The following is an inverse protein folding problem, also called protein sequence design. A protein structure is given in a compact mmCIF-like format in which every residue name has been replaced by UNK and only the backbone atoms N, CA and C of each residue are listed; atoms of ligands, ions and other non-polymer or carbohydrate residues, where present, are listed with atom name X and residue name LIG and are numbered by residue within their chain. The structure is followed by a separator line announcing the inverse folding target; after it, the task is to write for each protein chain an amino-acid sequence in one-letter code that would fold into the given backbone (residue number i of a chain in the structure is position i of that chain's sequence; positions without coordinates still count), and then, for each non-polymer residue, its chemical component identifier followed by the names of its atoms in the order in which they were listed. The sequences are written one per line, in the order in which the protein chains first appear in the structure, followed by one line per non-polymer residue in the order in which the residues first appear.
data_IF_355125032823
#
_entry.id   IF_355125032823
#
_cell.length_a   1.000
_cell.length_b   1.000
_cell.length_c   1.000
_cell.angle_alpha   90.00
_cell.angle_beta   90.00
_cell.angle_gamma   90.00
#
_symmetry.space_group_name_H-M   'P 1'
#
loop_
_entity.id
_entity.type
_entity.pdbx_description
1 polymer ?
#
# COMPACT_ATOMS: atom_id res chain seq x y z
N UNK A 1 4.52 11.58 -19.77
CA UNK A 1 4.25 11.46 -18.75
C UNK A 1 3.31 9.73 -18.84
N UNK A 2 2.47 9.63 -19.06
CA UNK A 2 1.89 8.31 -18.84
C UNK A 2 2.83 6.39 -19.10
N UNK A 3 3.73 7.11 -19.79
CA UNK A 3 5.00 6.01 -20.53
C UNK A 3 5.50 6.02 -19.54
N UNK A 4 6.19 6.64 -18.67
CA UNK A 4 6.73 6.61 -17.62
C UNK A 4 6.48 6.02 -16.43
N UNK A 5 4.84 6.44 -16.43
CA UNK A 5 4.39 5.76 -14.80
C UNK A 5 3.98 4.16 -15.24
N UNK A 6 3.49 4.19 -16.74
CA UNK A 6 3.65 2.73 -17.22
C UNK A 6 4.71 1.81 -16.57
N UNK A 7 5.82 2.20 -16.89
CA UNK A 7 6.84 1.52 -16.99
C UNK A 7 7.53 1.55 -14.98
N UNK A 8 7.17 3.06 -14.42
CA UNK A 8 7.86 2.93 -13.18
C UNK A 8 6.69 2.70 -11.97
N UNK A 9 5.00 1.94 -12.90
CA UNK A 9 4.04 1.13 -11.95
C UNK A 9 4.36 -0.38 -12.14
N UNK A 10 4.95 -0.82 -13.00
CA UNK A 10 5.62 -2.04 -13.46
C UNK A 10 7.25 -2.58 -12.29
N UNK A 11 8.04 -1.76 -12.59
CA UNK A 11 9.09 -2.19 -12.23
C UNK A 11 9.85 -0.28 -11.65
N UNK A 12 10.02 -0.15 -10.55
CA UNK A 12 10.35 1.46 -10.72
C UNK A 12 12.00 1.56 -10.05
N UNK A 13 13.01 2.52 -11.26
CA UNK A 13 13.94 2.25 -11.42
C UNK A 13 14.88 0.96 -11.21
N UNK A 14 14.49 -0.01 -12.07
CA UNK A 14 15.26 -1.39 -12.60
C UNK A 14 15.27 -2.20 -11.23
N UNK A 15 14.04 -1.60 -10.36
CA UNK A 15 14.19 -2.61 -8.76
C UNK A 15 13.77 -4.02 -9.05
N UNK A 16 12.86 -4.18 -9.78
CA UNK A 16 12.25 -4.96 -9.81
C UNK A 16 11.06 -5.26 -9.26
N UNK A 17 10.30 -4.39 -8.31
CA UNK A 17 9.21 -3.75 -7.55
C UNK A 17 8.82 -2.88 -8.32
N UNK A 18 7.29 -2.72 -8.26
CA UNK A 18 6.56 -1.48 -8.40
C UNK A 18 6.51 -0.67 -7.54
N UNK A 19 6.72 1.15 -7.81
CA UNK A 19 6.49 2.03 -6.97
C UNK A 19 5.54 2.22 -6.45
N UNK A 20 4.73 1.50 -6.31
CA UNK A 20 3.46 1.42 -5.70
C UNK A 20 3.81 0.22 -4.32
N UNK A 21 4.48 -0.71 -4.55
CA UNK A 21 4.99 -1.94 -3.46
C UNK A 21 6.08 -1.28 -3.05
N UNK A 22 6.94 -0.52 -3.30
CA UNK A 22 8.02 0.37 -3.25
C UNK A 22 8.48 0.96 -1.29
N UNK A 23 8.84 0.27 -0.84
CA UNK A 23 8.83 1.03 1.10
C UNK A 23 8.66 2.63 0.91
N UNK A 24 8.05 3.89 1.56
CA UNK A 24 8.28 4.71 1.82
C UNK A 24 9.61 5.50 2.13
N UNK A 25 10.25 4.41 3.45
CA UNK A 25 11.62 5.07 3.39
C UNK A 25 12.71 4.52 2.75
N UNK A 26 12.75 3.86 1.81
CA UNK A 26 13.88 3.23 0.86
C UNK A 26 14.68 4.58 0.39
N UNK A 27 15.72 4.53 0.07
CA UNK A 27 16.54 5.37 -0.44
C UNK A 27 16.07 6.37 -1.81
N UNK A 28 15.60 5.24 -2.81
CA UNK A 28 15.11 5.52 -3.88
C UNK A 28 13.79 6.37 -3.87
N UNK A 29 12.79 6.00 -3.08
CA UNK A 29 11.70 6.60 -2.73
C UNK A 29 12.05 8.25 -2.33
N UNK A 30 13.02 8.10 -1.36
CA UNK A 30 13.12 9.43 -0.58
C UNK A 30 13.79 10.16 -1.55
N UNK A 31 14.71 9.57 -2.95
CA UNK A 31 14.93 10.48 -3.54
C UNK A 31 14.30 11.22 -4.58
N UNK A 32 12.97 10.30 -4.88
CA UNK A 32 11.69 10.54 -5.99
C UNK A 32 10.79 11.79 -4.84
N UNK A 33 10.65 11.53 -3.85
CA UNK A 33 10.33 12.55 -3.00
C UNK A 33 11.04 13.64 -2.57
N UNK A 34 11.75 13.88 -2.76
CA UNK A 34 13.08 14.91 -2.71
C UNK A 34 12.73 16.08 -4.08
N UNK A 35 12.77 15.41 -4.60
CA UNK A 35 13.03 15.70 -6.54
C UNK A 35 11.14 16.36 -6.79
N UNK A 36 10.52 15.63 -6.56
CA UNK A 36 9.31 16.40 -6.43
C UNK A 36 9.15 17.21 -5.88
N UNK A 37 9.56 17.23 -4.55
CA UNK A 37 9.51 18.66 -3.69
C UNK A 37 10.01 20.24 -4.49
N UNK A 38 11.84 19.71 -5.20
CA UNK A 38 12.37 20.24 -6.05
C UNK A 38 11.79 20.86 -7.12
N UNK A 39 11.10 19.98 -7.88
CA UNK A 39 10.32 20.20 -9.13
C UNK A 39 9.09 21.89 -8.56
N UNK A 40 8.32 21.37 -7.61
CA UNK A 40 6.94 22.24 -6.81
C UNK A 40 8.26 23.38 -6.78
N UNK A 41 9.30 23.90 -6.23
CA UNK A 41 10.18 24.76 -5.63
C UNK A 41 10.26 25.40 -6.68
N UNK A 42 10.66 25.00 -7.73
CA UNK A 42 11.10 25.04 -8.61
C UNK A 42 10.01 26.20 -9.58
N UNK A 43 8.93 25.47 -9.82
CA UNK A 43 7.66 25.84 -10.71
C UNK A 43 6.75 26.94 -9.89
N UNK A 44 7.04 26.82 -8.79
CA UNK A 44 6.02 28.16 -7.74
C UNK A 44 7.15 28.96 -7.08
N UNK A 45 8.65 29.55 -7.22
CA UNK A 45 8.91 30.08 -6.77
C UNK A 45 9.30 30.15 -4.86
N UNK A 46 9.36 28.43 -4.53
CA UNK A 46 8.98 28.62 -3.31
C UNK A 46 10.63 28.75 -2.57
N UNK A 47 10.59 29.93 -1.74
CA UNK A 47 11.74 30.21 -0.97
C UNK A 47 12.71 29.10 -0.27
N UNK A 48 13.72 28.97 0.00
CA UNK A 48 14.24 28.36 0.40
C UNK A 48 14.00 27.86 2.32
N UNK A 49 13.56 29.00 3.05
CA UNK A 49 12.93 28.91 4.44
C UNK A 49 11.76 28.47 4.50
N UNK A 50 10.63 28.08 3.01
CA UNK A 50 9.68 27.12 3.73
C UNK A 50 10.03 25.51 3.30
N UNK A 51 9.01 24.95 4.07
CA UNK A 51 9.10 23.36 3.57
C UNK A 51 7.85 23.00 2.95
N UNK A 52 7.62 21.95 2.27
CA UNK A 52 6.49 21.25 1.59
C UNK A 52 6.36 20.51 1.87
N UNK A 53 5.45 19.95 1.83
CA UNK A 53 4.46 19.16 2.93
C UNK A 53 3.74 18.17 1.71
N UNK A 54 3.34 17.22 2.02
CA UNK A 54 2.49 16.02 0.43
C UNK A 54 1.67 15.78 1.87
N UNK A 55 0.49 16.09 1.40
CA UNK A 55 -1.04 15.52 2.44
C UNK A 55 -1.82 14.98 2.03
N UNK A 56 -2.35 13.63 2.61
CA UNK A 56 -3.59 13.08 2.04
C UNK A 56 -4.88 13.52 2.04
N UNK A 57 -5.53 13.07 1.53
CA UNK A 57 -6.84 14.17 1.46
C UNK A 57 -7.47 14.60 0.74
N UNK A 58 -7.07 14.69 -0.54
CA UNK A 58 -7.65 15.25 -1.68
C UNK A 58 -7.57 16.72 -2.02
N UNK A 59 -8.55 17.04 -3.31
CA UNK A 59 -8.54 18.77 -3.26
C UNK A 59 -9.48 19.19 -2.58
N UNK A 60 -10.61 17.65 -1.74
CA UNK A 60 -11.81 18.14 -0.80
C UNK A 60 -11.41 18.37 0.57
N UNK A 61 -9.57 17.85 0.86
CA UNK A 61 -9.23 18.50 1.60
C UNK A 61 -9.68 18.25 3.20
N UNK A 62 -10.74 17.56 3.23
CA UNK A 62 -10.93 17.41 4.90
C UNK A 62 -9.60 16.91 5.94
N UNK A 63 -9.10 15.94 5.51
CA UNK A 63 -7.60 16.02 6.65
C UNK A 63 -6.94 16.69 6.33
N UNK A 64 -6.05 17.44 4.86
CA UNK A 64 -5.15 18.54 4.97
C UNK A 64 -5.98 19.90 5.26
N UNK A 65 -6.82 20.09 5.32
CA UNK A 65 -7.86 21.43 5.72
C UNK A 65 -7.45 21.26 7.56
N UNK A 66 -7.71 20.11 8.31
CA UNK A 66 -7.57 20.17 10.05
C UNK A 66 -6.15 20.42 10.20
N UNK A 67 -5.36 19.30 9.34
CA UNK A 67 -4.10 19.51 9.43
C UNK A 67 -3.39 21.31 9.05
N UNK A 68 -3.68 21.65 8.62
CA UNK A 68 -3.34 23.02 8.14
C UNK A 68 -3.97 23.96 8.70
N UNK A 69 -4.93 23.83 9.68
CA UNK A 69 -5.58 24.52 10.78
C UNK A 69 -5.28 24.67 12.10
N UNK A 70 -4.33 23.41 12.28
CA UNK A 70 -3.54 23.00 13.05
C UNK A 70 -2.50 23.79 13.18
N UNK A 71 -1.56 23.30 12.21
CA UNK A 71 -0.45 24.06 11.76
C UNK A 71 -0.55 25.51 12.02
N UNK A 72 -1.51 26.06 11.48
CA UNK A 72 -1.52 27.47 11.75
C UNK A 72 -1.15 28.21 13.00
N UNK A 73 -1.69 27.39 13.79
CA UNK A 73 -1.08 27.56 15.52
C UNK A 73 0.55 27.84 15.73
N UNK A 74 1.21 27.48 14.83
CA UNK A 74 2.82 27.29 14.74
C UNK A 74 3.35 27.86 13.87
N UNK A 75 2.78 27.89 13.24
CA UNK A 75 3.38 28.84 11.91
C UNK A 75 2.49 29.47 10.59
N UNK A 76 3.16 30.37 9.84
CA UNK A 76 2.18 30.84 8.56
C UNK A 76 2.47 29.48 7.87
N UNK A 77 1.07 29.28 6.93
CA UNK A 77 0.57 28.66 6.30
C UNK A 77 0.27 28.99 5.08
N UNK A 78 0.87 28.92 4.07
CA UNK A 78 0.15 28.80 2.34
C UNK A 78 -0.59 27.73 1.81
N UNK A 79 -1.61 27.92 1.92
CA UNK A 79 -2.61 26.78 0.92
C UNK A 79 -2.38 27.03 -0.58
N UNK A 80 -2.01 26.19 -1.45
CA UNK A 80 -1.65 26.40 -2.36
C UNK A 80 -2.79 26.15 -3.42
N UNK A 81 -3.79 25.14 -2.53
CA UNK A 81 -5.35 25.09 -3.29
C UNK A 81 -6.12 25.89 -2.79
N UNK A 82 -7.34 26.46 -3.60
CA UNK A 82 -7.96 27.38 -2.78
C UNK A 82 -9.37 26.62 -2.05
N UNK A 83 -9.71 26.93 -0.83
CA UNK A 83 -10.75 26.43 0.21
C UNK A 83 -11.88 26.48 -0.67
N UNK A 84 -11.88 25.08 -0.76
CA UNK A 84 -13.80 24.42 -1.07
C UNK A 84 -14.78 24.67 -0.72
N UNK A 85 -16.07 24.94 -0.59
CA UNK A 85 -17.25 25.76 0.46
C UNK A 85 -18.26 24.57 0.15
N UNK A 86 -17.75 23.29 -0.45
CA UNK A 86 -18.77 22.14 -0.98
C UNK A 86 -18.24 21.29 0.13
N UNK A 87 -19.54 21.33 1.25
CA UNK A 87 -20.40 19.84 2.37
C UNK A 87 -20.30 18.71 0.95
N UNK A 88 -18.99 17.77 0.74
CA UNK A 88 -19.21 16.32 0.32
C UNK A 88 -19.87 15.33 1.38
N UNK A 89 -21.07 14.84 0.41
CA UNK A 89 -21.59 13.87 0.64
C UNK A 89 -20.31 12.46 1.53
N UNK A 90 -20.85 11.76 2.32
CA UNK A 90 -19.99 10.70 3.37
C UNK A 90 -19.13 10.55 2.33
N UNK A 91 -17.61 11.22 2.63
CA UNK A 91 -16.35 10.71 1.78
C UNK A 91 -16.29 9.38 1.07
N UNK A 92 -16.01 8.83 0.39
CA UNK A 92 -16.22 7.35 -0.36
C UNK A 92 -15.49 6.29 0.44
N UNK A 93 -14.48 7.12 1.23
CA UNK A 93 -13.61 6.02 1.56
C UNK A 93 -14.24 5.57 2.78
N UNK A 94 -15.06 6.65 3.50
CA UNK A 94 -16.24 5.92 4.73
C UNK A 94 -17.11 5.15 4.23
N UNK A 95 -17.89 5.40 3.34
CA UNK A 95 -18.54 4.92 2.69
C UNK A 95 -18.39 2.97 2.56
N UNK A 96 -17.33 2.69 1.84
CA UNK A 96 -16.55 1.76 1.91
C UNK A 96 -16.43 1.10 3.27
N UNK A 97 -15.84 2.14 3.79
CA UNK A 97 -15.50 1.16 5.42
C UNK A 97 -16.97 0.98 6.09
N UNK A 98 -17.81 2.07 6.02
CA UNK A 98 -18.92 1.11 6.41
C UNK A 98 -19.90 0.09 5.46
N UNK A 99 -19.52 -0.41 4.34
CA UNK A 99 -19.81 -1.33 3.83
C UNK A 99 -19.09 -2.69 3.94
N UNK A 100 -17.68 -2.43 4.60
CA UNK A 100 -16.87 -3.53 5.41
C UNK A 100 -17.22 -3.74 6.46
N UNK A 101 -17.51 -2.80 7.82
CA UNK A 101 -18.35 -2.91 8.95
C UNK A 101 -19.47 -4.20 8.76
N UNK A 102 -20.50 -3.70 7.67
CA UNK A 102 -21.45 -4.35 7.03
C UNK A 102 -21.43 -5.73 6.90
N UNK A 103 -20.42 -6.13 6.31
CA UNK A 103 -20.21 -7.28 5.61
C UNK A 103 -19.41 -8.10 6.97
N UNK A 104 -18.42 -7.64 7.89
CA UNK A 104 -18.05 -8.15 9.10
C UNK A 104 -19.41 -8.28 10.07
N UNK A 105 -20.57 -7.83 10.25
CA UNK A 105 -21.43 -8.19 11.40
C UNK A 105 -22.21 -9.08 10.60
N UNK A 106 -22.13 -8.85 8.99
CA UNK A 106 -23.24 -9.79 8.58
C UNK A 106 -22.20 -11.69 8.54
N UNK A 107 -21.32 -11.90 8.78
CA UNK A 107 -20.36 -12.76 9.38
C UNK A 107 -20.34 -13.26 9.99
N UNK A 108 -20.91 -12.23 11.53
CA UNK A 108 -21.11 -12.97 12.95
C UNK A 108 -19.86 -11.76 13.30
N UNK A 109 -19.72 -10.77 13.35
CA UNK A 109 -18.56 -10.09 13.82
C UNK A 109 -17.29 -9.73 14.50
N UNK A 110 -16.83 -9.70 15.15
CA UNK A 110 -15.59 -9.69 15.33
C UNK A 110 -14.90 -11.40 15.45
N UNK A 111 -15.74 -11.99 16.39
CA UNK A 111 -15.31 -12.95 17.15
C UNK A 111 -15.69 -14.71 15.27
N UNK A 112 -16.41 -13.80 14.78
CA UNK A 112 -15.96 -14.91 13.79
C UNK A 112 -14.82 -14.69 12.62
N UNK A 113 -14.60 -13.33 12.67
CA UNK A 113 -13.52 -12.41 12.23
C UNK A 113 -12.20 -13.38 12.24
N UNK A 114 -12.05 -13.38 13.84
CA UNK A 114 -11.10 -13.60 14.72
C UNK A 114 -11.02 -15.80 13.94
N UNK A 115 -12.07 -15.98 14.37
CA UNK A 115 -12.11 -17.44 14.22
C UNK A 115 -11.62 -17.95 12.27
N UNK A 116 -11.86 -17.13 11.39
CA UNK A 116 -11.79 -16.80 10.10
C UNK A 116 -9.80 -16.58 9.72
N UNK A 117 -9.64 -15.40 10.93
CA UNK A 117 -7.91 -15.49 11.06
C UNK A 117 -7.29 -16.97 11.16
N UNK A 118 -7.80 -17.42 12.38
CA UNK A 118 -7.27 -18.23 12.70
C UNK A 118 -7.20 -19.58 11.63
N UNK A 119 -8.91 -19.50 10.84
CA UNK A 119 -8.27 -20.95 9.88
C UNK A 119 -7.59 -20.53 8.77
N UNK A 120 -7.50 -19.32 8.46
CA UNK A 120 -6.88 -19.33 7.08
C UNK A 120 -5.35 -19.26 7.29
N UNK A 121 -4.85 -18.46 8.71
CA UNK A 121 -3.53 -18.77 9.06
C UNK A 121 -3.28 -20.28 9.28
N UNK A 122 -4.18 -21.25 9.55
CA UNK A 122 -3.91 -22.20 10.24
C UNK A 122 -3.44 -23.06 9.22
N UNK A 123 -4.11 -23.03 7.70
CA UNK A 123 -4.36 -23.30 6.82
C UNK A 123 -2.95 -23.58 6.24
N UNK A 124 -2.25 -22.11 6.52
CA UNK A 124 -1.31 -22.30 5.41
C UNK A 124 0.24 -22.09 6.47
N UNK A 125 -0.03 -22.42 7.33
CA UNK A 125 1.30 -22.69 8.62
C UNK A 125 1.32 -24.19 8.09
N UNK A 126 -0.21 -25.17 8.26
CA UNK A 126 -0.41 -26.19 8.64
C UNK A 126 0.71 -27.17 7.18
N UNK A 127 0.31 -26.03 6.05
CA UNK A 127 1.17 -26.45 4.74
C UNK A 127 2.53 -26.42 4.61
N UNK A 128 3.21 -25.30 5.54
CA UNK A 128 4.35 -25.31 5.59
C UNK A 128 4.49 -26.20 6.64
N UNK A 129 4.47 -26.75 7.85
CA UNK A 129 4.76 -27.61 8.32
C UNK A 129 4.98 -28.99 7.73
N UNK A 130 3.81 -29.14 7.03
CA UNK A 130 3.88 -30.87 6.16
C UNK A 130 4.43 -30.91 4.89
N UNK A 131 5.49 -29.09 4.50
CA UNK A 131 6.03 -29.70 3.58
C UNK A 131 7.37 -30.54 3.20
N UNK A 132 7.62 -31.21 4.42
CA UNK A 132 9.21 -31.84 4.80
C UNK A 132 10.36 -31.03 4.53
N UNK A 133 10.13 -29.77 5.25
CA UNK A 133 11.38 -28.66 4.72
C UNK A 133 11.44 -27.63 3.99
N UNK A 134 10.70 -28.31 2.87
CA UNK A 134 10.74 -27.07 1.44
C UNK A 134 10.41 -25.43 1.74
N UNK A 135 9.26 -25.54 2.84
CA UNK A 135 8.99 -24.33 3.73
C UNK A 135 9.63 -24.10 4.79
N UNK A 136 9.39 -23.21 5.44
CA UNK A 136 10.41 -23.08 6.68
C UNK A 136 9.44 -21.14 6.92
N UNK A 137 8.73 -21.54 8.35
CA UNK A 137 8.74 -20.29 9.13
C UNK A 137 9.25 -19.74 10.24
N UNK A 138 10.07 -18.51 9.50
CA UNK A 138 11.12 -17.74 10.59
C UNK A 138 10.61 -17.97 12.07
N UNK A 139 9.55 -18.24 12.55
CA UNK A 139 9.00 -17.65 13.47
C UNK A 139 8.22 -18.46 14.43
N UNK A 140 8.45 -18.76 16.08
CA UNK A 140 8.29 -19.47 16.60
C UNK A 140 6.62 -19.25 16.79
N UNK A 141 6.10 -20.32 16.93
CA UNK A 141 4.73 -20.95 17.06
C UNK A 141 3.87 -19.83 17.91
N UNK A 142 4.21 -19.66 18.63
CA UNK A 142 3.67 -18.32 20.20
C UNK A 142 3.21 -17.05 19.65
N UNK A 143 3.77 -16.79 18.70
CA UNK A 143 4.10 -15.05 18.12
C UNK A 143 3.77 -15.04 16.58
N UNK A 144 3.58 -16.27 16.08
CA UNK A 144 3.26 -15.94 14.52
C UNK A 144 1.82 -14.77 14.37
N UNK A 145 2.03 -14.03 13.18
CA UNK A 145 0.81 -13.47 12.97
C UNK A 145 -0.42 -14.39 12.34
N UNK A 146 -1.69 -14.03 12.20
CA UNK A 146 -2.50 -14.56 11.44
C UNK A 146 -3.01 -13.95 10.26
N UNK A 147 -2.49 -12.64 9.63
CA UNK A 147 -2.24 -11.87 8.71
C UNK A 147 -1.34 -11.55 8.17
N UNK A 148 -0.28 -10.94 8.24
CA UNK A 148 1.19 -11.75 7.46
C UNK A 148 1.74 -12.83 8.00
N UNK A 149 2.03 -13.80 7.22
CA UNK A 149 3.01 -15.09 7.46
C UNK A 149 4.06 -14.99 6.59
N UNK A 150 5.65 -14.55 7.29
CA UNK A 150 6.65 -15.46 6.99
C UNK A 150 6.95 -16.45 7.10
N UNK A 151 7.33 -16.42 5.50
CA UNK A 151 8.20 -17.81 5.27
C UNK A 151 9.85 -18.24 4.38
N UNK A 152 10.34 -18.93 4.54
CA UNK A 152 11.19 -19.56 3.73
C UNK A 152 11.17 -20.71 2.84
N UNK A 153 11.93 -21.02 1.64
CA UNK A 153 11.79 -22.02 0.29
C UNK A 153 13.54 -22.65 1.41
N UNK A 154 13.31 -23.98 1.84
CA UNK A 154 14.09 -24.71 2.33
C UNK A 154 14.27 -24.32 3.87
N UNK A 155 14.61 -25.04 4.58
CA UNK A 155 15.17 -25.02 6.32
C UNK A 155 16.52 -25.15 6.59
N UNK A 156 17.07 -23.70 7.08
CA UNK A 156 16.78 -22.63 7.64
C UNK A 156 16.58 -21.87 6.22
N UNK A 157 16.67 -21.78 4.97
CA UNK A 157 16.35 -20.67 3.91
C UNK A 157 17.16 -21.26 2.76
N UNK A 158 17.14 -21.16 1.65
CA UNK A 158 17.81 -21.75 0.18
C UNK A 158 17.72 -20.13 -0.32
N UNK A 159 18.94 -19.35 -0.56
CA UNK A 159 18.50 -18.18 -1.32
C UNK A 159 18.68 -17.74 -2.96
N UNK A 160 18.96 -19.48 -3.44
CA UNK A 160 18.73 -19.70 -4.56
C UNK A 160 17.49 -20.05 -5.27
N UNK A 161 17.05 -20.82 -4.07
CA UNK A 161 15.49 -21.51 -4.67
C UNK A 161 14.36 -20.40 -4.63
N UNK A 162 14.48 -19.46 -3.30
CA UNK A 162 14.27 -17.96 -3.03
C UNK A 162 13.93 -17.15 -4.32
N UNK A 163 15.29 -17.18 -5.30
CA UNK A 163 15.32 -16.23 -6.20
C UNK A 163 14.44 -16.62 -7.27
N UNK A 164 14.19 -18.09 -7.56
CA UNK A 164 13.46 -19.18 -8.79
C UNK A 164 11.61 -18.47 -8.66
N UNK A 165 11.70 -18.68 -6.99
CA UNK A 165 10.20 -18.82 -6.86
C UNK A 165 9.67 -17.23 -6.75
N UNK A 166 10.47 -16.71 -6.61
CA UNK A 166 10.11 -14.77 -6.48
C UNK A 166 10.23 -14.45 -7.84
N UNK A 167 10.84 -15.06 -9.29
CA UNK A 167 10.91 -14.58 -10.56
C UNK A 167 9.94 -15.40 -11.17
N UNK A 168 8.71 -17.05 -10.76
CA UNK A 168 7.80 -17.22 -11.43
C UNK A 168 6.56 -16.50 -10.57
N UNK A 169 6.44 -16.11 -9.12
CA UNK A 169 5.91 -15.76 -8.58
C UNK A 169 5.86 -14.13 -9.40
N UNK A 170 6.40 -13.47 -9.74
CA UNK A 170 6.04 -12.24 -10.20
C UNK A 170 5.47 -11.77 -11.94
N UNK A 171 5.90 -13.74 -12.56
CA UNK A 171 4.92 -13.59 -13.88
C UNK A 171 3.61 -13.63 -13.47
N UNK A 172 3.19 -14.42 -12.31
CA UNK A 172 2.21 -15.09 -12.17
C UNK A 172 1.55 -13.92 -11.75
N UNK A 173 1.87 -13.21 -10.69
CA UNK A 173 1.16 -12.01 -10.77
C UNK A 173 0.74 -10.67 -11.48
N UNK A 174 1.57 -10.69 -12.48
CA UNK A 174 1.44 -9.41 -13.39
C UNK A 174 0.65 -10.31 -14.64
N UNK A 175 0.29 -11.76 -14.74
CA UNK A 175 -0.41 -11.98 -15.31
C UNK A 175 -2.40 -12.18 -14.63
N UNK A 176 -2.30 -12.38 -13.25
CA UNK A 176 -3.35 -11.59 -12.71
C UNK A 176 -3.71 -10.33 -12.62
N UNK A 177 -2.56 -9.39 -12.61
CA UNK A 177 -3.11 -8.19 -12.61
C UNK A 177 -3.72 -7.72 -14.31
N UNK A 178 -2.96 -8.51 -14.62
CA UNK A 178 -3.17 -8.33 -16.15
C UNK A 178 -4.98 -8.55 -16.49
N UNK A 179 -5.09 -10.12 -15.84
CA UNK A 179 -6.57 -10.52 -16.03
C UNK A 179 -7.72 -9.28 -15.42
N UNK A 180 -7.32 -8.82 -14.22
CA UNK A 180 -8.12 -8.09 -13.24
C UNK A 180 -8.48 -6.54 -13.91
N UNK A 181 -7.18 -6.58 -14.32
CA UNK A 181 -7.59 -4.96 -15.34
C UNK A 181 -8.52 -4.97 -16.51
N UNK A 182 -8.54 -6.35 -17.44
CA UNK A 182 -8.89 -6.41 -18.59
C UNK A 182 -11.12 -6.67 -18.24
N UNK A 183 -10.87 -7.34 -16.67
CA UNK A 183 -12.05 -7.89 -15.93
C UNK A 183 -12.91 -6.48 -15.83
N UNK A 184 -12.12 -5.98 -15.06
CA UNK A 184 -12.77 -4.41 -14.81
C UNK A 184 -13.28 -3.28 -16.06
N UNK A 185 -12.28 -3.29 -17.20
CA UNK A 185 -12.37 -2.59 -18.09
C UNK A 185 -13.74 -3.20 -18.59
N UNK A 186 -14.00 -4.37 -18.74
CA UNK A 186 -15.19 -5.00 -19.32
C UNK A 186 -16.42 -4.67 -18.48
N UNK A 187 -16.44 -4.41 -16.83
CA UNK A 187 -17.38 -4.62 -16.29
C UNK A 187 -17.86 -2.83 -15.58
N UNK A 188 -16.96 -2.12 -15.78
CA UNK A 188 -17.21 -0.75 -15.46
C UNK A 188 -18.13 -0.27 -16.23
N UNK A 189 -19.00 -0.36 -16.09
CA UNK A 189 -20.35 0.87 -16.55
C UNK A 189 -21.05 1.85 -15.60
#
# INVERSE_FOLDING_TARGET
VYEIIRNELTNFEDSGISLLETSHRTPKYMNLNTEVQNVVRRLLDVPANYKILFIAGGGLGAWSAKAAKEAKKYGKVNLVIPPTDTHVDVPRHIYIMGRVLQWIEQKGGLDAMEQLADKKASLVYNTIEQSAGFYYAPVAKRVRSKMNIPFRIGNPGNDALEKEFLKVTVEEVQALTKYMTEFYKKHSK
#
